data_IF_842066065798
#
_entry.id   IF_842066065798
#
_cell.length_a   1.000
_cell.length_b   1.000
_cell.length_c   1.000
_cell.angle_alpha   90.00
_cell.angle_beta   90.00
_cell.angle_gamma   90.00
#
_symmetry.space_group_name_H-M   'P 1'
#
loop_
_entity.id
_entity.type
_entity.pdbx_description
1 polymer ?
#
# COMPACT_ATOMS: atom_id res chain seq x y z
N UNK A 1 -16.34 17.69 -12.60
CA UNK A 1 -16.64 17.54 -11.21
C UNK A 1 -15.94 15.90 -11.12
N UNK A 2 -14.91 15.27 -10.76
CA UNK A 2 -14.68 14.21 -10.34
C UNK A 2 -14.51 13.47 -9.37
N UNK A 3 -15.83 13.08 -8.89
CA UNK A 3 -15.76 12.66 -7.57
C UNK A 3 -14.93 11.16 -7.32
N UNK A 4 -14.25 11.57 -6.29
CA UNK A 4 -13.10 10.55 -5.46
C UNK A 4 -13.88 10.01 -5.35
N UNK A 5 -14.27 8.36 -5.57
CA UNK A 5 -15.64 7.09 -4.53
C UNK A 5 -14.42 7.06 -3.58
N UNK A 6 -14.84 7.27 -2.19
CA UNK A 6 -14.26 6.57 -1.24
C UNK A 6 -14.02 4.62 -1.25
N UNK A 7 -13.72 4.75 -2.06
CA UNK A 7 -13.26 3.04 -2.10
C UNK A 7 -12.78 2.52 -1.21
N UNK A 8 -13.58 1.74 -0.01
CA UNK A 8 -12.62 0.74 1.04
C UNK A 8 -12.01 -0.10 0.43
N UNK A 9 -10.81 -0.07 0.35
CA UNK A 9 -10.20 -0.83 -0.01
C UNK A 9 -10.72 -2.42 0.44
N UNK A 10 -10.95 -3.03 -0.38
CA UNK A 10 -11.11 -4.65 0.32
C UNK A 10 -9.86 -5.48 -0.14
N UNK A 11 -8.99 -6.45 0.86
CA UNK A 11 -8.40 -7.22 0.26
C UNK A 11 -8.91 -8.72 -1.19
N UNK A 12 -8.00 -8.78 -1.76
CA UNK A 12 -8.43 -10.07 -2.55
C UNK A 12 -8.79 -11.16 -1.74
N UNK A 13 -9.33 -12.07 -2.33
CA UNK A 13 -10.10 -13.29 -2.06
C UNK A 13 -9.42 -14.30 -2.51
N UNK A 14 -9.05 -15.60 -2.12
CA UNK A 14 -7.87 -16.91 -2.55
C UNK A 14 -8.03 -16.67 -3.60
N UNK A 15 -9.35 -16.95 -4.39
CA UNK A 15 -9.38 -17.31 -5.74
C UNK A 15 -8.88 -16.08 -6.17
N UNK A 16 -9.59 -15.05 -6.32
CA UNK A 16 -8.78 -13.75 -6.77
C UNK A 16 -7.27 -13.84 -7.07
N UNK A 17 -7.01 -14.09 -5.85
CA UNK A 17 -5.33 -14.42 -6.34
C UNK A 17 -4.93 -15.26 -6.66
N UNK A 18 -5.44 -16.60 -6.54
CA UNK A 18 -4.80 -17.50 -7.47
C UNK A 18 -5.24 -17.19 -8.82
N UNK A 19 -6.86 -17.13 -9.34
CA UNK A 19 -6.62 -16.00 -10.88
C UNK A 19 -5.72 -15.17 -11.39
N UNK A 20 -5.46 -14.61 -10.42
CA UNK A 20 -4.29 -13.59 -10.93
C UNK A 20 -2.92 -14.36 -11.04
N UNK A 21 -2.60 -15.00 -10.19
CA UNK A 21 -1.43 -15.78 -10.38
C UNK A 21 -1.31 -16.19 -11.54
N UNK A 22 -2.36 -17.19 -12.44
CA UNK A 22 -2.71 -17.54 -13.90
C UNK A 22 -1.60 -19.43 -13.37
N UNK A 23 -1.11 -20.13 -14.00
CA UNK A 23 -0.88 -21.67 -14.50
C UNK A 23 0.94 -21.48 -13.63
N UNK A 24 0.86 -21.75 -12.51
CA UNK A 24 1.79 -22.24 -11.54
C UNK A 24 2.60 -23.56 -11.89
N UNK A 25 2.41 -24.14 -12.77
CA UNK A 25 2.74 -25.70 -12.67
C UNK A 25 4.01 -25.77 -13.79
N UNK A 26 4.00 -24.58 -14.39
CA UNK A 26 5.21 -24.71 -15.50
C UNK A 26 6.44 -23.73 -14.67
N UNK A 27 6.39 -23.12 -13.65
CA UNK A 27 7.29 -22.57 -12.60
C UNK A 27 8.19 -23.77 -12.30
N UNK A 28 9.65 -23.43 -12.18
CA UNK A 28 10.29 -23.79 -11.06
C UNK A 28 10.13 -24.21 -9.53
N UNK A 29 10.54 -24.65 -8.87
CA UNK A 29 10.38 -25.31 -7.78
C UNK A 29 10.49 -23.62 -6.93
N UNK A 30 11.36 -22.92 -6.58
CA UNK A 30 11.97 -21.92 -6.72
C UNK A 30 11.08 -20.60 -6.24
N UNK A 31 10.68 -20.44 -7.54
CA UNK A 31 9.32 -19.27 -8.14
C UNK A 31 8.17 -20.05 -7.74
N UNK A 32 7.96 -20.88 -7.67
CA UNK A 32 6.40 -21.69 -6.87
C UNK A 32 6.35 -21.51 -5.86
N UNK A 33 7.41 -21.87 -5.08
CA UNK A 33 7.47 -21.82 -3.34
C UNK A 33 7.41 -19.97 -3.09
N UNK A 34 8.01 -18.89 -3.89
CA UNK A 34 8.16 -17.49 -3.65
C UNK A 34 6.74 -17.17 -3.58
N UNK A 35 5.96 -17.65 -4.84
CA UNK A 35 4.28 -17.43 -5.09
C UNK A 35 3.44 -18.12 -4.26
N UNK A 36 3.72 -19.06 -3.72
CA UNK A 36 2.99 -19.87 -2.86
C UNK A 36 2.92 -18.82 -1.15
N UNK A 37 4.37 -19.29 -0.92
CA UNK A 37 4.32 -18.96 0.74
C UNK A 37 4.37 -17.82 0.75
N UNK A 38 4.42 -16.33 -0.01
CA UNK A 38 4.29 -14.69 -0.14
C UNK A 38 2.64 -14.39 -0.20
N UNK A 39 1.54 -15.52 0.07
CA UNK A 39 -0.03 -14.97 -0.32
C UNK A 39 -0.41 -15.02 1.13
N UNK A 40 0.23 -16.02 1.79
CA UNK A 40 -0.46 -15.70 3.68
C UNK A 40 0.83 -14.78 4.69
N UNK A 41 1.71 -14.75 4.14
CA UNK A 41 2.85 -14.10 5.35
C UNK A 41 3.72 -12.86 4.88
N UNK A 42 3.43 -12.50 3.54
CA UNK A 42 3.92 -11.19 3.13
C UNK A 42 3.65 -9.72 2.83
N UNK A 43 2.24 -9.84 4.01
CA UNK A 43 1.53 -8.53 4.41
C UNK A 43 0.95 -8.53 5.64
N UNK A 44 1.97 -9.43 6.71
CA UNK A 44 1.82 -8.53 7.80
C UNK A 44 1.72 -7.02 7.97
N UNK A 45 1.50 -6.07 8.71
CA UNK A 45 1.47 -5.10 8.95
C UNK A 45 3.10 -4.72 9.58
N UNK A 46 3.20 -3.78 9.16
CA UNK A 46 4.39 -3.20 9.45
C UNK A 46 4.66 -2.78 10.67
N UNK A 47 5.16 -3.73 11.64
CA UNK A 47 5.70 -3.41 13.32
C UNK A 47 5.53 -1.79 13.24
N UNK A 48 4.60 -1.42 14.33
CA UNK A 48 5.17 0.46 15.15
C UNK A 48 6.09 0.23 15.57
N UNK A 49 6.94 1.24 14.44
CA UNK A 49 8.52 1.92 14.77
C UNK A 49 8.56 1.71 16.74
N UNK A 50 9.58 1.46 17.09
CA UNK A 50 10.06 1.53 18.57
C UNK A 50 10.15 2.79 19.02
N UNK A 51 10.16 3.07 20.32
CA UNK A 51 10.68 4.94 20.25
C UNK A 51 11.74 4.93 20.60
N UNK A 52 12.23 5.29 18.97
CA UNK A 52 13.99 6.04 19.11
C UNK A 52 14.13 5.16 16.99
N UNK A 53 12.96 4.89 16.78
CA UNK A 53 13.57 4.50 15.14
C UNK A 53 13.26 5.74 14.53
N UNK A 54 14.39 5.93 13.50
CA UNK A 54 14.07 7.02 12.82
C UNK A 54 12.98 7.78 12.86
N UNK A 55 12.04 7.07 11.67
CA UNK A 55 10.89 7.45 11.45
C UNK A 55 9.64 7.84 12.14
N UNK A 56 9.97 7.28 13.36
CA UNK A 56 8.87 7.59 14.54
C UNK A 56 9.72 9.37 15.67
N UNK A 57 11.32 9.73 15.42
CA UNK A 57 11.66 11.01 15.25
C UNK A 57 11.75 11.92 13.97
N UNK A 58 11.71 11.51 12.86
CA UNK A 58 12.10 12.53 12.09
C UNK A 58 10.86 12.78 11.32
N UNK A 59 10.13 14.34 11.83
CA UNK A 59 8.99 14.45 10.92
C UNK A 59 9.77 15.36 9.73
N UNK A 60 9.56 14.28 8.53
CA UNK A 60 9.69 15.15 7.13
C UNK A 60 9.03 16.26 6.86
N UNK A 61 9.96 17.56 6.15
CA UNK A 61 9.38 18.96 6.36
C UNK A 61 8.73 18.62 5.04
N UNK A 62 7.29 18.93 5.03
CA UNK A 62 6.45 19.27 3.82
C UNK A 62 5.09 19.05 4.63
N UNK A 63 4.59 19.57 3.10
CA UNK A 63 3.12 19.55 3.15
C UNK A 63 2.70 17.71 3.68
N UNK A 64 1.83 18.15 4.83
CA UNK A 64 0.52 17.49 5.72
C UNK A 64 -0.65 17.33 4.49
N UNK A 65 -1.55 16.85 4.71
CA UNK A 65 -2.28 16.75 3.82
C UNK A 65 -3.22 17.57 4.05
N UNK A 66 -2.91 18.00 5.74
CA UNK A 66 -3.87 19.62 5.72
C UNK A 66 -2.92 21.45 5.15
N UNK A 67 -1.41 21.24 4.81
CA UNK A 67 -1.13 21.61 4.36
C UNK A 67 -1.25 21.63 2.84
N UNK A 68 -1.80 20.37 2.18
CA UNK A 68 -2.10 20.20 1.22
C UNK A 68 -3.25 20.80 0.44
N UNK A 69 -4.32 21.04 1.18
CA UNK A 69 -5.66 21.16 1.17
C UNK A 69 -5.82 22.76 1.26
N UNK A 70 -5.04 23.26 2.17
CA UNK A 70 -4.56 24.54 2.08
C UNK A 70 -4.14 25.32 1.33
N UNK A 71 -3.08 24.72 0.43
CA UNK A 71 -2.73 25.74 -0.66
C UNK A 71 -3.27 25.12 -2.28
N UNK A 72 -4.84 24.38 -1.99
CA UNK A 72 -5.55 24.28 -3.01
C UNK A 72 -6.69 25.33 -2.84
N UNK A 73 -6.68 25.76 -1.58
CA UNK A 73 -7.38 27.28 -1.53
C UNK A 73 -6.71 28.28 -1.88
N UNK A 74 -5.16 28.51 -1.52
CA UNK A 74 -4.90 29.52 -2.62
C UNK A 74 -4.42 30.30 -3.82
N UNK A 75 -4.54 28.95 -4.69
CA UNK A 75 -4.22 29.25 -6.27
C UNK A 75 -5.11 29.61 -6.42
N UNK A 76 -5.98 30.56 -6.07
CA UNK A 76 -7.11 31.11 -6.82
C UNK A 76 -7.10 32.77 -6.66
N UNK A 77 -5.76 33.59 -7.36
CA UNK A 77 -5.86 34.89 -7.17
C UNK A 77 -4.07 35.06 -8.02
N UNK A 78 -3.47 34.91 -9.03
CA UNK A 78 -3.32 36.11 -9.81
C UNK A 78 -3.22 35.66 -11.45
#
# INVERSE_FOLDING_TARGET
>A
MCACSNRTFSPPTDHQRAKALGDTYQLNDNIRRAVTIGIDECFLPFPVPNEGDWVSIHEEPGQTVQEFEQTKRTVSHT
#
